data_IF_133927250828
#
_entry.id   IF_133927250828
#
_cell.length_a   1.000
_cell.length_b   1.000
_cell.length_c   1.000
_cell.angle_alpha   90.00
_cell.angle_beta   90.00
_cell.angle_gamma   90.00
#
_symmetry.space_group_name_H-M   'P 1'
#
loop_
_entity.id
_entity.type
_entity.pdbx_description
1 polymer ?
#
# COMPACT_ATOMS: atom_id res chain seq x y z
N UNK A 1 4.50 11.85 0.90
CA UNK A 1 5.64 12.56 1.44
C UNK A 1 6.53 11.08 1.31
N UNK A 2 8.06 10.99 1.28
CA UNK A 2 8.82 10.12 1.04
C UNK A 2 9.78 9.57 2.37
N UNK A 3 9.82 8.29 2.50
CA UNK A 3 10.71 7.65 3.78
C UNK A 3 11.70 6.66 2.95
N UNK A 4 12.91 7.04 3.66
CA UNK A 4 13.76 6.96 2.84
C UNK A 4 14.47 5.60 4.57
N UNK A 5 14.72 4.50 3.83
CA UNK A 5 15.12 2.28 4.34
C UNK A 5 16.89 2.86 4.20
N UNK A 6 17.51 3.25 4.53
CA UNK A 6 18.96 3.17 4.36
C UNK A 6 19.39 1.36 5.13
N UNK A 7 19.71 0.41 4.47
CA UNK A 7 19.68 -1.08 5.42
C UNK A 7 20.90 -1.13 6.35
N UNK A 8 20.29 -0.59 8.03
CA UNK A 8 21.90 -0.59 8.52
C UNK A 8 21.23 -1.95 9.47
N UNK A 9 22.28 -2.35 10.24
CA UNK A 9 21.74 -3.21 11.01
C UNK A 9 20.66 -3.10 12.55
N UNK A 10 19.79 -2.34 12.47
CA UNK A 10 19.05 -2.01 13.68
C UNK A 10 17.52 -3.16 13.30
N UNK A 11 17.94 -3.72 14.66
CA UNK A 11 16.59 -4.84 14.85
C UNK A 11 15.12 -4.37 15.23
N UNK A 12 14.63 -2.86 15.08
CA UNK A 12 13.56 -2.65 16.08
C UNK A 12 13.10 -1.38 14.93
N UNK A 13 13.50 -1.35 13.75
CA UNK A 13 13.24 -0.13 12.71
C UNK A 13 11.78 -0.36 12.49
N UNK A 14 10.68 0.54 12.50
CA UNK A 14 9.20 0.90 12.29
C UNK A 14 9.21 2.39 11.97
N UNK A 15 8.57 2.52 10.83
CA UNK A 15 7.86 3.95 10.32
C UNK A 15 6.48 3.91 10.37
N UNK A 16 6.05 5.28 10.42
CA UNK A 16 4.33 5.46 9.93
C UNK A 16 4.45 6.00 8.59
N UNK A 17 3.71 5.86 8.06
CA UNK A 17 3.49 6.11 6.68
C UNK A 17 1.77 6.57 6.34
N UNK A 18 1.70 7.39 5.09
CA UNK A 18 0.24 7.50 4.70
C UNK A 18 -0.08 7.04 3.53
N UNK A 19 -1.07 6.82 3.12
CA UNK A 19 -1.66 6.37 2.05
C UNK A 19 -1.10 7.22 0.67
N UNK A 20 -0.64 6.83 0.07
CA UNK A 20 -0.01 6.99 -1.54
C UNK A 20 1.47 8.08 -1.13
N UNK A 21 1.93 7.83 0.62
CA UNK A 21 3.34 7.67 0.66
C UNK A 21 4.02 7.04 -0.23
N UNK A 22 5.53 7.05 -0.30
CA UNK A 22 6.19 6.47 -0.67
C UNK A 22 7.78 5.88 0.34
N UNK A 23 8.08 4.25 0.11
CA UNK A 23 9.18 4.07 0.50
C UNK A 23 10.34 3.64 0.15
N UNK A 24 11.36 4.49 -0.18
CA UNK A 24 12.56 4.39 -1.11
C UNK A 24 13.42 3.14 -0.05
N UNK A 25 13.74 1.95 -0.29
CA UNK A 25 15.23 1.18 0.08
C UNK A 25 16.02 1.38 -0.64
N UNK A 26 16.99 1.26 -0.33
CA UNK A 26 18.50 1.14 -0.61
C UNK A 26 19.15 0.38 -0.02
N UNK A 27 19.83 -0.52 -1.16
CA UNK A 27 20.97 -1.37 -1.05
C UNK A 27 22.20 -1.23 -0.36
N UNK A 28 23.21 -2.05 -0.09
CA UNK A 28 24.27 -1.56 0.24
C UNK A 28 25.21 -1.54 -0.89
N UNK A 29 26.53 -0.88 -0.82
CA UNK A 29 26.80 -0.32 -2.17
C UNK A 29 28.51 -0.11 -1.02
N UNK A 30 29.53 -1.01 -2.37
CA UNK A 30 31.00 -0.61 -1.86
C UNK A 30 31.82 -0.03 -2.94
N UNK A 31 32.72 0.34 -2.23
CA UNK A 31 33.83 1.26 -4.04
C UNK A 31 33.95 -0.47 -4.18
N UNK A 32 35.04 -0.20 -5.29
CA UNK A 32 35.25 -1.17 -6.42
C UNK A 32 36.81 -2.23 -5.52
N UNK A 33 37.27 -1.79 -4.41
CA UNK A 33 38.14 -1.79 -4.28
C UNK A 33 37.74 -2.93 -2.73
N UNK A 34 36.98 -2.79 -2.67
CA UNK A 34 36.02 -4.38 -1.41
C UNK A 34 35.84 -5.40 -1.85
N UNK A 35 36.40 -6.70 -2.07
CA UNK A 35 36.20 -7.65 -2.81
C UNK A 35 34.66 -8.37 -2.27
N UNK A 36 34.11 -8.71 -3.31
CA UNK A 36 33.03 -9.66 -3.38
C UNK A 36 32.63 -10.52 -2.06
N UNK A 37 33.18 -10.94 -1.48
CA UNK A 37 33.34 -12.07 -0.33
C UNK A 37 33.17 -11.12 0.75
N UNK A 38 33.34 -9.95 0.88
CA UNK A 38 33.29 -8.51 1.92
C UNK A 38 31.91 -7.93 1.61
N UNK A 39 31.08 -8.21 0.62
CA UNK A 39 29.95 -7.26 0.23
C UNK A 39 28.39 -8.03 0.72
N UNK A 40 27.96 -7.46 1.15
CA UNK A 40 26.43 -8.01 2.12
C UNK A 40 25.50 -8.18 0.68
N UNK A 41 24.80 -9.06 0.52
CA UNK A 41 23.74 -10.01 0.13
C UNK A 41 22.39 -9.74 0.07
N UNK A 42 21.61 -9.11 -0.24
CA UNK A 42 20.10 -9.31 0.73
C UNK A 42 19.28 -9.14 -0.23
N UNK A 43 18.10 -10.73 0.17
CA UNK A 43 16.94 -10.59 -0.73
C UNK A 43 15.23 -10.11 0.44
N UNK A 44 14.86 -8.95 0.20
CA UNK A 44 14.14 -9.02 0.88
C UNK A 44 12.39 -9.48 0.97
N UNK A 45 12.02 -9.66 1.62
CA UNK A 45 10.73 -10.51 1.79
C UNK A 45 9.24 -9.44 2.22
N UNK A 46 8.16 -9.29 1.67
CA UNK A 46 7.44 -9.13 3.12
C UNK A 46 6.18 -10.30 3.43
N UNK A 47 6.44 -10.11 4.26
CA UNK A 47 5.69 -11.40 5.17
C UNK A 47 4.69 -10.85 6.37
N UNK A 48 3.87 -11.92 6.78
CA UNK A 48 2.55 -11.88 8.00
C UNK A 48 3.44 -11.57 9.51
N UNK A 49 2.98 -11.56 10.13
CA UNK A 49 3.32 -10.96 11.90
C UNK A 49 4.65 -12.20 12.18
N UNK A 50 3.91 -13.97 11.68
CA UNK A 50 4.55 -14.62 12.08
C UNK A 50 5.99 -14.59 11.61
N UNK A 51 6.34 -14.67 10.37
CA UNK A 51 6.85 -14.83 9.71
C UNK A 51 7.82 -13.83 10.21
N UNK A 52 7.85 -12.43 10.58
CA UNK A 52 8.53 -10.73 10.85
C UNK A 52 8.53 -11.41 12.25
N UNK A 53 8.54 -12.21 13.63
CA UNK A 53 8.51 -12.28 14.44
C UNK A 53 9.85 -13.34 14.64
N UNK A 54 9.65 -14.77 13.13
CA UNK A 54 10.02 -15.95 13.11
C UNK A 54 11.22 -15.54 12.27
N UNK A 55 11.41 -14.73 11.92
CA UNK A 55 12.37 -14.16 10.54
C UNK A 55 12.32 -15.27 9.31
N UNK A 56 11.01 -16.14 9.51
CA UNK A 56 10.81 -17.13 8.10
C UNK A 56 9.60 -15.95 7.05
N UNK A 57 10.63 -16.43 6.03
CA UNK A 57 9.81 -16.07 4.57
C UNK A 57 9.27 -17.36 4.14
N UNK A 58 9.18 -18.74 4.35
CA UNK A 58 9.02 -20.05 3.36
C UNK A 58 7.98 -20.31 3.41
N UNK A 59 6.99 -20.03 4.56
CA UNK A 59 5.21 -20.21 4.83
C UNK A 59 4.66 -19.41 4.20
N UNK A 60 4.89 -18.18 4.54
CA UNK A 60 3.68 -16.84 3.69
C UNK A 60 4.38 -15.43 3.10
N UNK A 61 5.82 -15.92 2.85
CA UNK A 61 6.20 -14.97 2.77
C UNK A 61 6.33 -14.36 1.01
N UNK A 62 6.08 -13.17 0.55
CA UNK A 62 6.71 -13.17 -0.95
C UNK A 62 8.35 -12.30 -1.02
N UNK A 63 9.10 -12.51 -1.82
CA UNK A 63 10.13 -12.15 -2.23
C UNK A 63 9.48 -10.87 -3.16
N UNK A 64 10.31 -9.62 -2.30
CA UNK A 64 9.76 -8.19 -3.01
C UNK A 64 10.97 -7.51 -3.68
N UNK A 65 12.33 -7.39 -3.68
CA UNK A 65 13.38 -7.16 -3.99
C UNK A 65 14.54 -7.81 -3.69
N UNK A 66 15.23 -7.61 -4.19
CA UNK A 66 17.13 -8.27 -4.44
C UNK A 66 17.60 -7.31 -4.60
N UNK A 67 18.87 -7.18 -3.51
CA UNK A 67 20.21 -6.55 -3.19
C UNK A 67 21.31 -7.23 -3.96
N UNK A 68 21.76 -7.51 -4.79
CA UNK A 68 22.49 -8.42 -6.13
C UNK A 68 23.47 -7.39 -6.80
N UNK A 69 23.88 -6.11 -6.31
CA UNK A 69 24.68 -5.54 -6.93
C UNK A 69 25.41 -4.47 -6.43
N UNK A 70 26.53 -5.04 -5.33
CA UNK A 70 26.81 -4.32 -4.40
C UNK A 70 28.29 -2.89 -5.12
N UNK A 71 28.50 -3.18 -6.45
CA UNK A 71 29.69 -2.46 -6.99
C UNK A 71 28.54 -1.71 -8.44
N UNK A 72 27.12 -1.31 -8.47
CA UNK A 72 26.43 -0.53 -9.32
C UNK A 72 26.77 0.93 -9.57
N UNK A 73 27.33 0.51 -11.24
CA UNK A 73 28.01 1.88 -11.51
C UNK A 73 27.20 3.47 -11.65
N UNK A 74 25.95 3.03 -11.07
CA UNK A 74 24.88 4.29 -10.81
C UNK A 74 24.88 4.57 -9.54
N UNK A 75 25.28 4.41 -8.35
CA UNK A 75 25.71 4.23 -6.90
C UNK A 75 23.96 2.98 -6.68
N UNK A 76 23.73 3.06 -5.41
CA UNK A 76 23.20 2.03 -4.68
C UNK A 76 21.72 1.76 -5.46
N UNK A 77 21.34 0.45 -5.62
CA UNK A 77 19.96 0.12 -5.98
C UNK A 77 19.04 0.49 -4.86
N UNK A 78 18.20 1.10 -5.86
CA UNK A 78 16.97 1.48 -4.97
C UNK A 78 15.80 1.06 -5.67
N UNK A 79 14.79 1.01 -4.19
CA UNK A 79 13.78 -0.15 -4.78
C UNK A 79 12.74 0.98 -4.30
N UNK A 80 11.35 1.20 -4.86
CA UNK A 80 10.44 2.06 -4.36
C UNK A 80 9.12 1.51 -4.17
N UNK A 81 8.35 1.71 -2.77
CA UNK A 81 6.99 1.04 -2.86
C UNK A 81 5.85 2.25 -2.79
N UNK A 82 5.01 2.29 -3.22
CA UNK A 82 3.97 3.01 -2.80
C UNK A 82 3.03 2.17 -1.92
N UNK A 83 2.49 3.00 -1.04
CA UNK A 83 1.46 2.56 -0.37
C UNK A 83 0.03 3.21 -0.89
N UNK A 84 -0.16 2.02 -1.68
CA UNK A 84 -1.13 2.29 -2.12
C UNK A 84 -2.81 1.54 -2.46
N UNK A 85 -4.05 1.86 -2.35
CA UNK A 85 -5.32 1.01 -1.71
C UNK A 85 -5.51 0.17 -2.68
N UNK A 86 -5.17 0.31 -4.40
CA UNK A 86 -5.33 -0.41 -5.47
C UNK A 86 -4.45 -0.32 -6.16
N UNK A 87 -3.80 -1.00 -6.78
CA UNK A 87 -2.74 -1.66 -7.80
C UNK A 87 -3.54 -2.45 -9.13
N UNK A 88 -3.26 -1.52 -10.34
CA UNK A 88 -3.72 -2.40 -11.32
C UNK A 88 -2.91 -3.07 -11.91
N UNK A 89 -1.46 -4.17 -11.23
CA UNK A 89 -0.50 -4.93 -11.13
C UNK A 89 -1.09 -6.29 -10.52
N UNK A 90 -1.22 -7.49 -11.35
CA UNK A 90 -2.09 -8.37 -10.65
C UNK A 90 -0.72 -9.54 -8.91
N UNK A 91 0.43 -8.62 -9.49
CA UNK A 91 1.44 -9.41 -8.51
C UNK A 91 1.43 -8.06 -7.46
N UNK A 92 1.13 -6.68 -7.78
CA UNK A 92 1.18 -5.65 -6.62
C UNK A 92 0.31 -5.71 -5.61
N UNK A 93 0.97 -4.79 -4.05
CA UNK A 93 0.30 -5.29 -2.71
C UNK A 93 -0.91 -3.71 -2.80
N UNK A 94 -1.82 -4.22 -2.24
CA UNK A 94 -2.19 -3.46 -1.23
C UNK A 94 -2.34 -2.86 -0.43
N UNK A 95 -2.39 -1.39 -0.17
CA UNK A 95 -2.04 -0.93 1.46
C UNK A 95 -3.69 -0.55 1.86
N UNK A 96 -3.81 -0.66 3.30
CA UNK A 96 -5.19 -0.48 3.74
C UNK A 96 -4.60 0.35 4.93
N UNK A 97 -5.35 1.92 5.80
CA UNK A 97 -5.05 2.41 6.70
C UNK A 97 -5.63 1.76 8.24
N UNK A 98 -5.04 2.12 9.00
CA UNK A 98 -5.18 1.46 10.08
C UNK A 98 -3.93 -0.35 10.66
N UNK A 99 -3.31 -0.50 9.16
CA UNK A 99 -2.79 -1.77 9.24
C UNK A 99 -1.21 -1.75 9.23
N UNK A 100 -0.79 -2.57 9.62
CA UNK A 100 0.66 -2.65 9.95
C UNK A 100 1.39 -3.84 8.44
N UNK A 101 2.30 -3.90 8.15
CA UNK A 101 2.96 -4.13 7.13
C UNK A 101 4.05 -4.63 7.21
N UNK A 102 4.79 -6.15 7.07
CA UNK A 102 5.98 -6.31 7.64
C UNK A 102 7.29 -6.83 6.08
N UNK A 103 8.10 -6.31 6.84
CA UNK A 103 9.28 -6.80 5.99
C UNK A 103 10.51 -7.51 6.52
N UNK A 104 11.12 -8.58 6.14
CA UNK A 104 12.39 -9.44 6.24
C UNK A 104 13.24 -9.38 5.29
N UNK A 105 14.73 -9.33 5.73
CA UNK A 105 15.82 -9.74 4.79
C UNK A 105 16.36 -11.10 5.06
N UNK A 106 16.55 -11.90 3.80
CA UNK A 106 16.95 -13.18 4.27
C UNK A 106 18.28 -13.10 4.32
N UNK A 107 20.05 -13.04 5.74
CA UNK A 107 21.13 -13.55 5.27
C UNK A 107 21.41 -14.63 5.75
N UNK A 108 22.31 -15.42 4.50
CA UNK A 108 22.67 -16.56 5.31
C UNK A 108 23.96 -16.19 6.19
N UNK A 109 24.05 -16.36 7.38
CA UNK A 109 24.77 -16.25 8.69
C UNK A 109 25.87 -17.67 8.16
N UNK A 110 27.00 -17.68 8.43
CA UNK A 110 27.73 -18.45 8.44
C UNK A 110 27.41 -19.21 9.61
N UNK A 111 27.10 -18.97 10.67
CA UNK A 111 26.83 -20.13 12.12
C UNK A 111 25.67 -20.60 11.87
N UNK A 112 25.05 -20.37 10.76
CA UNK A 112 23.61 -21.32 10.91
C UNK A 112 22.42 -20.37 11.74
N UNK A 113 23.26 -19.16 12.61
CA UNK A 113 21.63 -18.61 13.31
C UNK A 113 20.97 -17.48 12.16
N UNK A 114 19.88 -17.69 12.27
CA UNK A 114 19.10 -16.70 11.55
C UNK A 114 18.83 -15.40 12.17
N UNK A 115 19.51 -14.66 11.87
CA UNK A 115 19.51 -12.92 12.05
C UNK A 115 18.99 -12.45 10.94
N UNK A 116 18.01 -11.74 10.90
CA UNK A 116 17.19 -11.12 9.60
C UNK A 116 17.27 -9.83 9.99
N UNK A 117 17.25 -8.83 9.15
CA UNK A 117 16.40 -7.53 9.30
C UNK A 117 14.99 -7.14 9.15
N UNK A 118 14.86 -6.16 10.58
CA UNK A 118 13.32 -6.43 9.91
C UNK A 118 13.06 -4.63 9.84
N UNK A 119 11.85 -4.39 9.18
CA UNK A 119 10.93 -3.15 9.27
C UNK A 119 9.46 -3.72 9.07
N UNK A 120 9.05 -2.94 10.30
CA UNK A 120 7.63 -2.67 10.11
C UNK A 120 7.27 -1.56 9.80
N UNK A 121 5.78 -1.69 9.31
CA UNK A 121 5.80 -0.34 8.87
C UNK A 121 3.86 -0.42 8.86
N UNK A 122 3.59 1.43 9.90
CA UNK A 122 2.19 1.27 10.29
C UNK A 122 1.62 2.19 9.29
N UNK A 123 0.43 1.87 8.08
CA UNK A 123 -0.03 2.52 7.08
C UNK A 123 -0.76 3.43 8.55
N UNK A 124 -0.70 4.80 8.65
CA UNK A 124 -1.79 5.68 9.68
C UNK A 124 -3.03 5.55 8.79
N UNK A 125 -4.17 5.39 10.10
CA UNK A 125 -5.79 5.73 9.65
C UNK A 125 -5.91 7.11 8.87
N UNK A 126 -6.75 7.09 7.91
CA UNK A 126 -6.74 8.42 6.80
C UNK A 126 -6.83 9.77 7.88
N UNK A 127 -7.84 9.90 9.04
CA UNK A 127 -7.76 10.87 9.43
C UNK A 127 -6.69 11.39 10.01
N UNK A 128 -5.29 10.89 10.35
CA UNK A 128 -4.29 11.27 10.43
C UNK A 128 -3.57 11.43 9.90
N UNK A 129 -3.10 11.52 8.82
CA UNK A 129 -2.66 11.61 7.70
C UNK A 129 -3.02 13.05 7.06
N UNK A 130 -4.05 13.98 7.37
CA UNK A 130 -4.39 15.19 6.97
C UNK A 130 -3.29 15.86 7.44
N UNK A 131 -2.48 16.94 6.55
CA UNK A 131 -1.45 17.72 7.26
C UNK A 131 -2.38 18.92 7.43
N UNK A 132 -2.50 19.11 8.73
CA UNK A 132 -2.85 20.24 9.27
C UNK A 132 -2.14 21.13 8.93
N UNK A 133 -2.36 22.28 7.94
CA UNK A 133 -2.37 23.56 7.57
C UNK A 133 -1.82 24.21 8.86
N UNK A 134 -0.60 24.17 9.46
CA UNK A 134 -0.44 24.18 10.62
C UNK A 134 -0.12 26.02 10.38
N UNK A 135 -1.10 26.74 10.60
CA UNK A 135 -0.89 28.39 10.95
C UNK A 135 -0.43 28.05 12.36
N UNK A 136 0.93 28.47 11.73
CA UNK A 136 1.69 28.98 13.62
C UNK A 136 3.06 29.00 12.32
N UNK A 137 3.32 29.84 11.26
CA UNK A 137 4.20 30.42 10.95
C UNK A 137 3.84 31.64 9.64
N UNK A 138 4.04 32.94 10.10
CA UNK A 138 4.20 34.08 9.07
C UNK A 138 2.83 35.23 10.06
N UNK A 139 3.72 35.59 11.21
CA UNK A 139 3.66 37.35 10.97
C UNK A 139 4.80 37.98 10.52
N UNK A 140 4.37 39.16 9.53
CA UNK A 140 5.45 39.76 8.83
C UNK A 140 5.03 39.20 7.38
N UNK A 141 4.67 39.76 6.14
CA UNK A 141 4.81 41.21 5.52
C UNK A 141 3.88 41.56 4.96
N UNK A 142 3.23 42.74 5.85
CA UNK A 142 2.31 43.64 4.97
C UNK A 142 2.62 43.95 3.78
N UNK A 143 2.23 43.57 2.56
CA UNK A 143 1.53 44.61 1.24
C UNK A 143 0.37 44.05 0.61
N UNK A 144 -0.15 45.27 0.95
CA UNK A 144 -1.05 45.98 -0.31
C UNK A 144 -2.49 45.08 -0.37
N UNK A 145 -3.69 44.83 -0.04
CA UNK A 145 -5.18 44.69 -0.62
C UNK A 145 -5.00 45.38 -1.68
N UNK A 146 -5.67 45.09 -2.81
CA UNK A 146 -5.81 45.77 -4.05
C UNK A 146 -6.95 44.67 -4.67
N UNK A 147 -8.32 44.80 -3.99
CA UNK A 147 -9.88 44.41 -4.63
C UNK A 147 -9.67 45.52 -6.10
N UNK A 148 -10.04 44.60 -7.07
CA UNK A 148 -10.74 45.03 -7.83
C UNK A 148 -11.87 44.80 -8.16
N UNK A 149 -12.86 45.12 -7.53
CA UNK A 149 -14.26 45.12 -7.84
C UNK A 149 -14.90 45.96 -9.46
N UNK A 150 -14.55 45.21 -10.22
CA UNK A 150 -15.57 45.96 -11.37
C UNK A 150 -16.15 45.51 -11.74
N UNK A 151 -17.64 45.72 -11.30
CA UNK A 151 -19.16 45.43 -11.33
C UNK A 151 -19.36 46.36 -12.50
N UNK A 152 -20.00 45.82 -13.91
CA UNK A 152 -20.73 46.33 -13.99
C UNK A 152 -21.69 45.90 -15.61
N UNK A 153 -23.00 46.05 -15.24
CA UNK A 153 -24.21 44.71 -15.61
C UNK A 153 -24.64 44.96 -17.25
N UNK A 154 -25.68 44.01 -17.15
CA UNK A 154 -26.48 44.13 -18.45
C UNK A 154 -27.45 43.27 -18.05
N UNK A 155 -28.92 43.43 -18.78
CA UNK A 155 -30.49 43.25 -18.27
C UNK A 155 -31.12 42.66 -19.74
N UNK A 156 -31.44 41.49 -19.20
CA UNK A 156 -33.39 41.37 -19.68
C UNK A 156 -33.35 40.46 -21.09
N UNK A 157 -34.11 39.53 -21.39
CA UNK A 157 -34.93 39.22 -21.66
C UNK A 157 -34.23 38.32 -23.51
N UNK A 158 -35.03 37.29 -24.37
CA UNK A 158 -36.68 36.36 -24.12
C UNK A 158 -36.59 35.33 -24.65
N UNK A 159 -37.51 34.27 -24.22
CA UNK A 159 -37.74 33.44 -25.16
C UNK A 159 -37.00 32.10 -26.11
N UNK A 160 -37.14 30.75 -25.87
CA UNK A 160 -38.11 30.11 -26.39
C UNK A 160 -38.28 28.96 -26.08
N UNK A 161 -39.60 28.07 -25.55
CA UNK A 161 -39.96 26.77 -24.96
C UNK A 161 -39.95 25.57 -25.65
N UNK A 162 -39.39 24.75 -25.51
CA UNK A 162 -40.02 23.45 -25.75
C UNK A 162 -40.48 22.36 -24.99
N UNK A 163 -41.73 22.20 -23.96
CA UNK A 163 -42.00 20.79 -23.44
C UNK A 163 -42.60 20.25 -23.98
N UNK A 164 -43.29 18.97 -23.61
CA UNK A 164 -42.88 17.36 -23.41
C UNK A 164 -43.09 16.58 -24.35
N UNK A 165 -42.48 14.96 -24.19
CA UNK A 165 -43.32 14.27 -24.76
C UNK A 165 -43.51 12.95 -23.56
N UNK A 166 -45.01 12.88 -23.07
CA UNK A 166 -45.63 11.75 -22.42
C UNK A 166 -46.21 10.99 -23.96
N UNK A 167 -46.30 9.66 -23.52
CA UNK A 167 -47.38 8.99 -22.62
C UNK A 167 -47.11 7.69 -22.59
N UNK A 168 -47.74 7.26 -21.27
CA UNK A 168 -48.01 6.42 -20.55
C UNK A 168 -48.95 5.05 -21.37
N UNK A 169 -48.91 3.88 -20.83
CA UNK A 169 -50.23 3.07 -20.24
C UNK A 169 -49.58 1.84 -19.95
N UNK A 170 -49.93 1.23 -18.83
CA UNK A 170 -51.15 0.01 -17.92
C UNK A 170 -50.61 -1.01 -18.80
N UNK A 171 -51.07 -2.43 -18.25
CA UNK A 171 -51.28 -2.45 -16.40
C UNK A 171 -50.98 -3.93 -15.93
N UNK A 172 -50.77 -4.56 -15.16
CA UNK A 172 -51.54 -5.37 -14.49
C UNK A 172 -51.15 -7.12 -14.21
N UNK A 173 -51.50 -7.70 -13.07
CA UNK A 173 -51.79 -8.75 -12.72
C UNK A 173 -50.58 -9.83 -12.66
N UNK A 174 -50.27 -10.93 -11.40
CA UNK A 174 -50.89 -11.11 -10.52
C UNK A 174 -50.06 -12.15 -10.38
N UNK A 175 -50.00 -12.42 -8.87
CA UNK A 175 -49.43 -13.80 -8.13
C UNK A 175 -48.53 -15.05 -8.10
N UNK A 176 -47.84 -15.29 -7.46
CA UNK A 176 -48.58 -16.40 -6.25
C UNK A 176 -46.72 -17.33 -6.44
N UNK A 177 -46.16 -17.87 -5.55
CA UNK A 177 -45.82 -19.10 -5.42
C UNK A 177 -44.39 -19.40 -5.46
N UNK A 178 -43.33 -19.47 -4.40
CA UNK A 178 -43.06 -20.76 -3.43
C UNK A 178 -42.05 -22.08 -4.54
N UNK A 179 -41.01 -22.13 -3.57
CA UNK A 179 -40.75 -22.48 -2.52
C UNK A 179 -39.21 -22.87 -2.27
N UNK A 180 -38.45 -22.64 -1.29
CA UNK A 180 -37.25 -22.79 -0.50
C UNK A 180 -37.14 -24.33 -0.07
N UNK A 181 -36.04 -25.18 -0.79
CA UNK A 181 -35.97 -26.41 -0.52
C UNK A 181 -34.45 -26.61 -0.19
N UNK A 182 -33.76 -26.91 0.59
CA UNK A 182 -33.67 -27.79 1.61
C UNK A 182 -32.25 -28.61 1.44
N UNK A 183 -31.43 -28.13 2.29
CA UNK A 183 -30.07 -28.98 2.74
C UNK A 183 -30.83 -29.86 3.43
N UNK A 184 -29.95 -30.94 3.11
CA UNK A 184 -29.60 -32.76 3.65
C UNK A 184 -29.23 -33.10 3.00
N UNK A 185 -27.65 -33.66 3.18
CA UNK A 185 -27.32 -34.77 4.17
C UNK A 185 -26.84 -35.95 3.46
N UNK A 186 -25.23 -36.11 2.99
CA UNK A 186 -24.76 -37.49 3.00
C UNK A 186 -23.56 -37.76 3.41
N UNK A 187 -23.84 -37.61 4.66
CA UNK A 187 -22.64 -37.85 5.52
C UNK A 187 -22.75 -39.74 6.15
N UNK A 188 -21.69 -40.75 6.06
CA UNK A 188 -21.73 -41.79 6.28
C UNK A 188 -22.04 -42.97 5.58
N UNK A 189 -21.10 -43.31 4.66
CA UNK A 189 -21.17 -45.32 4.86
C UNK A 189 -19.09 -45.34 4.96
N UNK A 190 -19.38 -45.97 5.43
CA UNK A 190 -17.77 -46.08 6.28
C UNK A 190 -16.60 -46.97 6.06
N UNK A 191 -15.65 -46.68 6.85
CA UNK A 191 -14.79 -47.30 6.58
C UNK A 191 -14.86 -49.13 6.13
N UNK A 192 -14.28 -49.36 4.52
CA UNK A 192 -14.03 -50.75 4.83
C UNK A 192 -13.10 -51.03 3.87
N UNK A 193 -11.76 -50.60 3.50
CA UNK A 193 -10.88 -51.30 2.41
C UNK A 193 -9.00 -51.09 3.58
N UNK A 194 -9.26 -52.11 4.63
CA UNK A 194 -7.83 -52.03 4.78
C UNK A 194 -7.54 -53.04 4.03
N UNK A 195 -6.59 -53.25 3.32
CA UNK A 195 -5.74 -54.24 2.96
C UNK A 195 -3.98 -53.33 2.98
#
# INVERSE_FOLDING_TARGET
MTKVLEMFHRTDYHIDVCINDYLDVYCPHYEDSVPEERTEHYVLYMVNYDGYSSCDHTAKGFKRWECNRPHSPNGPLKFSEKFQLFTPFSLGFEFRPGREYYYISSTIAENGRKTCLKLKVFVRPSNSCVKTIGVHDSRVFDVNERVDNSLEPRDDTSHESAEPHSDTTNAAGETWRAASLLATLMLCLPALLML
#
